data_IF_820578980046
#
_entry.id   IF_820578980046
#
_cell.length_a   1.000
_cell.length_b   1.000
_cell.length_c   1.000
_cell.angle_alpha   90.00
_cell.angle_beta   90.00
_cell.angle_gamma   90.00
#
_symmetry.space_group_name_H-M   'P 1'
#
loop_
_entity.id
_entity.type
_entity.pdbx_description
1 polymer ?
#
# COMPACT_ATOMS: atom_id res chain seq x y z
N UNK A 1 8.74 -13.81 -56.72
CA UNK A 1 9.23 -14.37 -55.22
C UNK A 1 9.39 -13.22 -53.96
N UNK A 2 8.18 -12.90 -53.43
CA UNK A 2 8.07 -11.92 -52.20
C UNK A 2 8.24 -11.95 -51.11
N UNK A 3 8.85 -11.10 -50.66
CA UNK A 3 9.04 -11.26 -49.04
C UNK A 3 8.27 -11.39 -48.35
N UNK A 4 7.16 -11.81 -48.13
CA UNK A 4 6.19 -11.60 -47.41
C UNK A 4 6.58 -12.25 -45.37
N UNK A 5 7.78 -12.54 -45.43
CA UNK A 5 7.66 -13.89 -43.77
C UNK A 5 8.49 -12.77 -42.63
N UNK A 6 8.95 -11.63 -43.28
CA UNK A 6 9.45 -10.46 -41.64
C UNK A 6 8.39 -9.78 -41.39
N UNK A 7 7.33 -9.74 -42.05
CA UNK A 7 5.76 -8.62 -41.60
C UNK A 7 5.36 -9.68 -40.35
N UNK A 8 4.79 -10.88 -40.71
CA UNK A 8 4.10 -12.11 -39.66
C UNK A 8 4.95 -12.26 -38.51
N UNK A 9 6.20 -12.58 -38.10
CA UNK A 9 6.82 -12.57 -36.95
C UNK A 9 6.81 -11.24 -36.24
N UNK A 10 7.56 -10.02 -37.15
CA UNK A 10 6.90 -9.07 -36.17
C UNK A 10 5.80 -8.61 -35.45
N UNK A 11 4.88 -8.93 -35.60
CA UNK A 11 3.55 -8.81 -35.47
C UNK A 11 3.24 -9.90 -34.18
N UNK A 12 3.69 -11.48 -34.54
CA UNK A 12 3.49 -12.07 -34.16
C UNK A 12 4.41 -11.85 -32.31
N UNK A 13 5.75 -11.63 -32.45
CA UNK A 13 6.43 -10.89 -31.40
C UNK A 13 6.00 -9.53 -30.84
N UNK A 14 5.63 -8.54 -31.66
CA UNK A 14 4.79 -7.91 -30.66
C UNK A 14 3.25 -7.98 -30.09
N UNK A 15 2.62 -8.57 -30.17
CA UNK A 15 1.86 -9.79 -29.47
C UNK A 15 1.92 -10.07 -28.16
N UNK A 16 2.85 -11.03 -28.43
CA UNK A 16 3.56 -11.79 -27.29
C UNK A 16 4.25 -11.41 -26.21
N UNK A 17 4.72 -10.02 -26.99
CA UNK A 17 5.47 -9.12 -25.91
C UNK A 17 4.58 -8.17 -25.29
N UNK A 18 3.22 -8.31 -26.01
CA UNK A 18 2.34 -7.28 -25.45
C UNK A 18 1.71 -8.50 -24.26
N UNK A 19 1.33 -9.60 -24.50
CA UNK A 19 1.14 -10.40 -23.43
C UNK A 19 1.63 -10.58 -22.31
N UNK A 20 2.95 -10.38 -22.31
CA UNK A 20 3.90 -10.27 -21.43
C UNK A 20 3.71 -9.44 -20.38
N UNK A 21 3.67 -8.19 -21.10
CA UNK A 21 3.73 -6.91 -20.16
C UNK A 21 2.52 -7.24 -19.60
N UNK A 22 1.17 -7.81 -20.05
CA UNK A 22 -0.05 -7.89 -19.07
C UNK A 22 -0.13 -8.53 -18.40
N UNK A 23 0.55 -9.89 -18.51
CA UNK A 23 0.90 -10.66 -17.38
C UNK A 23 1.78 -10.53 -16.07
N UNK A 24 2.72 -9.28 -16.61
CA UNK A 24 3.38 -8.55 -15.21
C UNK A 24 2.71 -8.01 -14.89
N UNK A 25 1.83 -7.00 -15.46
CA UNK A 25 1.16 -5.78 -14.46
C UNK A 25 0.02 -6.68 -13.78
N UNK A 26 -0.83 -7.72 -14.05
CA UNK A 26 -1.29 -8.71 -13.90
C UNK A 26 -1.05 -8.84 -12.13
N UNK A 27 0.19 -10.04 -12.30
CA UNK A 27 1.33 -10.55 -11.53
C UNK A 27 0.97 -9.52 -10.38
N UNK A 28 2.00 -8.20 -10.75
CA UNK A 28 2.55 -6.96 -9.82
C UNK A 28 1.05 -6.41 -9.24
N UNK A 29 -0.06 -6.31 -9.71
CA UNK A 29 -1.43 -5.90 -9.17
C UNK A 29 -1.89 -7.10 -7.86
N UNK A 30 -1.55 -8.78 -8.70
CA UNK A 30 -1.85 -9.37 -7.54
C UNK A 30 -0.95 -9.19 -5.96
N UNK A 31 0.42 -9.73 -6.49
CA UNK A 31 1.33 -9.08 -5.45
C UNK A 31 1.07 -8.32 -4.23
N UNK A 32 0.44 -6.85 -4.82
CA UNK A 32 0.68 -5.92 -4.09
C UNK A 32 -0.65 -5.65 -3.44
N UNK A 33 -1.58 -6.54 -3.90
CA UNK A 33 -2.62 -7.15 -3.18
C UNK A 33 -3.10 -7.64 -2.07
N UNK A 34 -2.27 -8.90 -2.47
CA UNK A 34 -1.86 -9.76 -1.23
C UNK A 34 -1.12 -8.96 -0.28
N UNK A 35 -0.09 -8.26 -0.85
CA UNK A 35 1.04 -7.77 0.62
C UNK A 35 -0.45 -6.76 1.45
N UNK A 36 -1.11 -6.01 0.64
CA UNK A 36 -2.22 -5.03 1.49
C UNK A 36 -3.01 -5.89 2.46
N UNK A 37 -3.50 -6.89 1.94
CA UNK A 37 -4.79 -7.65 2.79
C UNK A 37 -3.83 -8.29 3.66
N UNK A 38 -2.74 -9.51 3.60
CA UNK A 38 -1.32 -9.96 4.58
C UNK A 38 -1.35 -8.92 5.51
N UNK A 39 -0.90 -7.73 4.99
CA UNK A 39 -0.34 -6.40 6.29
C UNK A 39 -1.64 -6.34 7.28
N UNK A 40 -2.77 -6.06 6.26
CA UNK A 40 -4.42 -5.06 7.28
C UNK A 40 -4.92 -6.80 8.05
N UNK A 41 -4.16 -7.76 7.88
CA UNK A 41 -4.73 -8.86 8.52
C UNK A 41 -3.85 -8.58 9.72
N UNK A 42 -2.37 -9.12 9.23
CA UNK A 42 -1.51 -9.19 10.36
C UNK A 42 -1.83 -7.79 11.59
N UNK A 43 -2.09 -6.78 11.06
CA UNK A 43 -2.07 -5.32 11.70
C UNK A 43 -3.47 -5.51 12.67
N UNK A 44 -4.69 -6.24 12.19
CA UNK A 44 -5.99 -6.42 12.84
C UNK A 44 -5.98 -7.48 13.75
N UNK A 45 -4.94 -8.21 13.31
CA UNK A 45 -4.91 -9.76 14.39
C UNK A 45 -4.14 -9.83 15.25
N UNK A 46 -2.97 -9.34 14.74
CA UNK A 46 -1.33 -9.49 16.09
C UNK A 46 -1.80 -9.02 17.10
N UNK A 47 -3.01 -7.56 17.29
CA UNK A 47 -2.83 -7.04 18.50
C UNK A 47 -3.97 -8.01 18.85
N UNK A 48 -5.17 -8.44 18.48
CA UNK A 48 -6.23 -9.51 19.45
C UNK A 48 -5.51 -10.49 19.92
N UNK A 49 -5.03 -11.14 19.22
CA UNK A 49 -3.35 -12.41 19.87
C UNK A 49 -2.69 -12.13 20.51
N UNK A 50 -2.22 -11.29 20.45
CA UNK A 50 -1.25 -10.43 22.01
C UNK A 50 -2.62 -10.34 23.13
N UNK A 51 -3.20 -9.31 22.91
CA UNK A 51 -4.09 -9.52 24.25
C UNK A 51 -4.31 -10.71 24.87
N UNK A 52 -4.86 -11.89 23.71
CA UNK A 52 -5.27 -12.93 24.34
C UNK A 52 -4.13 -14.13 25.04
N UNK A 53 -3.27 -14.16 24.07
CA UNK A 53 -2.06 -14.72 24.67
C UNK A 53 -0.98 -14.20 25.16
N UNK A 54 -0.46 -13.20 25.68
CA UNK A 54 0.30 -12.25 26.61
C UNK A 54 -0.78 -11.05 27.06
N UNK A 55 -1.61 -10.98 27.76
CA UNK A 55 -2.28 -10.12 28.36
C UNK A 55 -1.37 -9.20 29.10
N UNK A 56 -0.06 -9.79 29.97
CA UNK A 56 0.36 -8.76 30.95
C UNK A 56 1.66 -8.21 29.77
N UNK A 57 1.81 -8.90 28.88
CA UNK A 57 3.07 -7.80 28.20
C UNK A 57 2.28 -6.30 27.71
N UNK A 58 1.31 -7.03 27.29
CA UNK A 58 0.33 -5.74 26.55
C UNK A 58 0.07 -4.91 27.47
N UNK A 59 -0.55 -4.96 28.60
CA UNK A 59 -0.69 -4.18 28.90
C UNK A 59 0.37 -3.19 30.22
N UNK A 60 1.31 -4.28 30.08
CA UNK A 60 2.75 -3.41 30.40
C UNK A 60 3.28 -2.33 29.46
N UNK A 61 3.24 -2.99 27.84
CA UNK A 61 3.44 -2.17 26.97
C UNK A 61 2.49 -0.69 26.66
N UNK A 62 1.30 -0.84 27.38
CA UNK A 62 0.23 0.24 27.30
C UNK A 62 0.64 1.36 28.66
N UNK A 63 1.20 0.50 29.41
CA UNK A 63 1.87 1.77 30.99
C UNK A 63 2.60 2.49 30.11
N UNK A 64 3.83 1.96 29.45
CA UNK A 64 5.01 2.73 29.01
C UNK A 64 4.80 2.77 27.94
N UNK A 65 3.39 3.64 26.82
CA UNK A 65 3.23 3.85 25.84
C UNK A 65 2.30 5.01 26.80
N UNK A 66 1.20 5.14 27.47
CA UNK A 66 0.55 5.97 28.69
C UNK A 66 1.48 7.27 29.33
N UNK A 67 2.55 6.39 29.86
CA UNK A 67 4.06 7.29 30.63
C UNK A 67 4.52 7.90 29.73
N UNK A 68 4.25 8.04 28.27
CA UNK A 68 5.24 9.07 27.58
C UNK A 68 6.15 8.54 26.95
N UNK A 69 5.96 6.43 26.76
CA UNK A 69 6.81 6.08 25.73
C UNK A 69 6.58 6.37 24.13
N UNK A 70 7.35 6.03 23.48
CA UNK A 70 7.76 6.58 21.78
C UNK A 70 7.27 8.05 21.75
N UNK A 71 8.30 9.07 21.77
CA UNK A 71 8.01 10.23 21.44
C UNK A 71 6.95 10.48 20.43
N UNK A 72 5.92 11.52 20.07
CA UNK A 72 5.25 11.80 18.91
C UNK A 72 5.97 11.72 17.71
N UNK A 73 7.07 12.28 18.17
CA UNK A 73 7.84 12.26 16.46
C UNK A 73 8.58 11.00 15.76
N UNK A 74 9.07 10.00 16.76
CA UNK A 74 8.82 8.32 16.31
C UNK A 74 7.54 7.47 15.61
N UNK A 75 6.49 8.00 16.11
CA UNK A 75 5.36 7.55 15.71
C UNK A 75 5.11 8.57 14.71
N UNK A 76 5.05 9.45 14.50
CA UNK A 76 5.21 10.43 13.03
C UNK A 76 6.10 9.79 11.98
N UNK A 77 7.42 9.81 12.44
CA UNK A 77 8.60 9.22 11.44
C UNK A 77 8.40 7.54 10.73
N UNK A 78 7.79 6.86 11.70
CA UNK A 78 7.36 5.52 11.15
C UNK A 78 6.19 5.48 10.69
N UNK A 79 5.22 6.50 10.99
CA UNK A 79 3.84 6.47 9.85
C UNK A 79 4.15 7.53 8.57
N UNK A 80 4.94 8.27 8.57
CA UNK A 80 5.04 8.87 7.24
C UNK A 80 6.51 7.93 6.46
N UNK A 81 7.17 7.49 6.86
CA UNK A 81 7.87 6.19 5.98
C UNK A 81 7.03 5.25 5.70
N UNK A 82 6.00 4.54 6.48
CA UNK A 82 5.45 3.29 5.69
C UNK A 82 4.37 4.08 5.07
N UNK A 83 3.66 5.44 4.69
CA UNK A 83 3.34 5.86 4.04
C UNK A 83 4.11 6.44 2.46
N UNK A 84 5.39 6.53 2.56
CA UNK A 84 6.28 6.69 1.31
C UNK A 84 6.62 5.62 1.13
N UNK A 85 7.06 4.23 1.53
CA UNK A 85 6.91 3.24 1.10
C UNK A 85 5.23 2.49 0.24
N UNK A 86 4.45 2.74 0.87
CA UNK A 86 3.50 2.41 0.26
C UNK A 86 3.09 3.16 -1.11
N UNK A 87 3.36 4.15 -1.20
CA UNK A 87 3.43 5.23 -2.33
C UNK A 87 4.25 4.56 -3.22
N UNK A 88 5.52 4.49 -3.04
CA UNK A 88 6.33 4.41 -4.12
C UNK A 88 6.38 2.68 -4.22
N UNK A 89 5.67 1.74 -3.83
CA UNK A 89 5.05 0.67 -4.02
C UNK A 89 3.77 0.90 -5.53
N UNK A 90 2.62 1.36 -4.85
CA UNK A 90 1.89 1.67 -5.29
C UNK A 90 2.58 2.66 -6.76
N UNK A 91 3.27 3.63 -7.12
CA UNK A 91 3.77 3.80 -8.13
C UNK A 91 4.36 2.95 -9.00
N UNK A 92 4.82 1.76 -8.17
CA UNK A 92 6.02 1.32 -8.98
C UNK A 92 4.87 -0.33 -9.77
N UNK A 93 3.77 -0.14 -9.50
CA UNK A 93 2.28 -0.96 -10.13
C UNK A 93 1.67 -0.18 -11.12
N UNK A 94 1.70 0.69 -10.86
CA UNK A 94 1.10 2.47 -11.67
C UNK A 94 1.76 2.66 -12.98
N UNK A 95 3.15 2.30 -12.42
CA UNK A 95 4.35 2.96 -13.28
C UNK A 95 3.88 2.63 -15.02
N UNK A 96 4.36 3.66 -16.12
CA UNK A 96 3.73 3.59 -17.67
C UNK A 96 4.88 2.28 -18.09
N UNK A 97 5.02 1.22 -17.91
CA UNK A 97 5.99 0.94 -18.97
C UNK A 97 5.05 0.77 -20.50
N UNK A 98 5.88 0.96 -21.31
CA UNK A 98 5.13 1.04 -22.62
C UNK A 98 4.47 0.00 -23.74
N UNK A 99 3.20 -0.61 -22.23
CA UNK A 99 2.37 -1.42 -22.83
C UNK A 99 1.44 -1.31 -21.62
N UNK A 100 0.80 -2.39 -21.40
CA UNK A 100 -1.01 -2.25 -20.88
C UNK A 100 -0.90 -1.49 -19.76
N UNK A 101 -1.77 -0.38 -19.34
CA UNK A 101 -2.08 0.22 -18.67
C UNK A 101 -3.47 0.06 -17.55
N UNK A 102 -3.23 -0.07 -16.33
CA UNK A 102 -4.77 -0.18 -15.46
C UNK A 102 -5.49 0.68 -16.21
N UNK A 103 -7.45 0.41 -15.68
CA UNK A 103 -8.16 0.70 -15.94
C UNK A 103 -8.26 1.76 -14.91
N UNK A 104 -8.60 3.13 -15.23
CA UNK A 104 -8.94 4.09 -14.33
C UNK A 104 -9.44 3.30 -12.81
N UNK A 105 -10.56 2.72 -13.18
CA UNK A 105 -11.53 2.05 -11.91
C UNK A 105 -10.13 1.46 -11.47
N UNK A 106 -9.62 0.04 -11.74
CA UNK A 106 -9.16 -0.29 -11.02
C UNK A 106 -7.88 0.37 -10.22
N UNK A 107 -7.08 1.64 -10.68
CA UNK A 107 -6.34 1.89 -10.23
C UNK A 107 -6.82 3.24 -8.90
N UNK A 108 -7.93 3.53 -9.33
CA UNK A 108 -8.86 4.35 -7.78
C UNK A 108 -9.10 3.11 -6.65
N UNK A 109 -9.53 1.79 -7.32
CA UNK A 109 -9.59 0.95 -6.27
C UNK A 109 -8.21 0.69 -5.68
N UNK A 110 -7.17 0.47 -5.86
CA UNK A 110 -5.96 0.29 -5.75
C UNK A 110 -5.39 1.23 -4.48
N UNK A 111 -5.69 2.61 -4.82
CA UNK A 111 -5.83 3.72 -3.66
C UNK A 111 -6.46 3.64 -2.62
N UNK A 112 -7.91 3.66 -3.05
CA UNK A 112 -8.41 3.35 -1.56
C UNK A 112 -8.17 1.87 -1.18
N UNK A 113 -7.72 1.07 -1.57
CA UNK A 113 -7.52 -0.42 -0.31
C UNK A 113 -6.06 0.46 0.33
N UNK A 114 -4.97 1.03 -0.22
CA UNK A 114 -3.48 1.40 0.32
C UNK A 114 -3.88 2.16 1.18
N UNK A 115 -5.39 2.90 0.83
CA UNK A 115 -5.37 3.98 2.23
C UNK A 115 -6.04 3.50 3.38
N UNK A 116 -6.71 2.81 3.49
CA UNK A 116 -7.71 1.47 4.18
C UNK A 116 -6.37 1.28 5.04
N UNK A 117 -5.36 0.55 4.48
CA UNK A 117 -3.89 -0.04 4.42
C UNK A 117 -3.60 -0.10 5.50
N UNK A 118 -3.31 1.99 5.59
CA UNK A 118 -2.04 2.16 6.38
C UNK A 118 -3.16 2.90 7.33
N UNK A 119 -4.60 3.36 6.96
CA UNK A 119 -5.72 3.66 8.51
C UNK A 119 -5.98 2.88 9.01
N UNK A 120 -6.13 1.46 8.80
CA UNK A 120 -6.08 0.46 9.58
C UNK A 120 -5.44 -0.10 10.68
N UNK A 121 -3.57 0.26 9.56
CA UNK A 121 -2.54 0.38 10.79
C UNK A 121 -2.57 1.55 11.59
N UNK A 122 -2.68 2.82 11.23
CA UNK A 122 -3.03 3.84 12.55
C UNK A 122 -3.94 3.48 13.93
N UNK A 123 -5.14 3.23 13.38
CA UNK A 123 -6.56 2.46 13.74
C UNK A 123 -6.03 2.14 15.08
N UNK A 124 -5.21 0.68 14.60
CA UNK A 124 -4.91 -0.49 15.88
C UNK A 124 -3.75 -0.32 16.53
N UNK A 125 -3.04 0.97 15.80
CA UNK A 125 -1.84 1.49 16.56
C UNK A 125 -2.35 2.42 18.10
N UNK A 126 -3.48 3.38 17.94
CA UNK A 126 -4.24 4.29 18.59
C UNK A 126 -4.95 3.10 19.60
N UNK A 127 -5.97 2.01 18.87
CA UNK A 127 -6.42 1.43 19.90
C UNK A 127 -5.63 0.58 20.68
N UNK A 128 -4.64 0.54 20.71
CA UNK A 128 -2.97 0.03 21.77
C UNK A 128 -3.08 1.00 22.42
N UNK A 129 -3.25 2.51 23.01
CA UNK A 129 -2.91 3.10 23.79
C UNK A 129 -2.10 4.03 23.44
N UNK A 130 -2.46 5.00 22.44
CA UNK A 130 -2.28 5.89 21.42
C UNK A 130 -2.98 7.27 22.37
N UNK A 131 -2.06 8.30 22.62
CA UNK A 131 -2.10 9.25 23.19
C UNK A 131 -3.30 10.50 22.41
N UNK A 132 -3.84 11.29 22.86
CA UNK A 132 -4.35 12.59 22.18
C UNK A 132 -4.11 12.83 20.86
N UNK A 133 -2.73 13.44 21.12
CA UNK A 133 -2.10 14.04 20.11
C UNK A 133 -1.52 13.37 19.00
N UNK A 134 -1.32 11.86 19.17
CA UNK A 134 -1.04 10.90 18.07
C UNK A 134 -1.99 10.63 17.21
N UNK A 135 -3.51 11.06 17.80
CA UNK A 135 -5.03 11.40 16.99
C UNK A 135 -4.88 12.05 15.65
N UNK A 136 -4.33 12.95 16.55
CA UNK A 136 -4.33 14.52 15.05
C UNK A 136 -3.01 13.99 14.30
N UNK A 137 -1.70 13.41 14.82
CA UNK A 137 -0.99 13.34 13.69
C UNK A 137 -1.59 12.06 12.90
N UNK A 138 -2.04 10.93 12.98
CA UNK A 138 -2.47 9.96 12.74
C UNK A 138 -3.88 9.92 11.62
N UNK A 139 -4.61 10.77 12.15
CA UNK A 139 -5.56 11.95 10.95
C UNK A 139 -5.00 12.46 9.82
N UNK A 140 -4.05 13.23 10.39
CA UNK A 140 -3.15 14.22 9.50
C UNK A 140 -2.61 13.34 8.69
N UNK A 141 -1.66 12.03 9.09
CA UNK A 141 -1.00 11.40 7.65
C UNK A 141 -1.87 10.38 7.27
N UNK A 142 -2.74 10.17 7.37
CA UNK A 142 -4.23 9.14 6.45
C UNK A 142 -4.43 10.54 5.82
N UNK A 143 -5.24 12.03 5.94
CA UNK A 143 -5.37 12.76 4.41
C UNK A 143 -4.05 13.17 3.73
N UNK A 144 -3.16 13.06 4.44
CA UNK A 144 -1.35 13.14 3.27
C UNK A 144 -1.47 12.08 2.42
N UNK A 145 -1.48 10.54 3.38
CA UNK A 145 -1.46 9.81 2.68
C UNK A 145 -2.66 9.18 0.87
N UNK A 146 -3.70 9.84 1.54
CA UNK A 146 -4.75 9.64 0.60
C UNK A 146 -4.39 10.91 -0.74
N UNK A 147 -4.18 12.33 -0.11
CA UNK A 147 -3.74 12.92 -1.13
C UNK A 147 -2.44 12.54 -1.89
N UNK A 148 -1.74 11.78 -1.44
CA UNK A 148 -0.26 11.44 -2.10
C UNK A 148 -0.66 10.53 -3.33
N UNK A 149 -1.64 9.23 -2.74
CA UNK A 149 -2.15 8.25 -3.53
C UNK A 149 -2.97 8.79 -4.68
N UNK A 150 -4.14 9.81 -4.33
CA UNK A 150 -4.68 10.23 -5.51
C UNK A 150 -3.46 11.27 -6.56
N UNK A 151 -2.55 11.62 -5.69
CA UNK A 151 -1.91 12.48 -7.01
C UNK A 151 -1.24 11.35 -7.50
N UNK A 152 -0.42 10.54 -7.17
CA UNK A 152 0.28 9.19 -7.78
C UNK A 152 -0.69 8.57 -9.25
N UNK A 153 -1.73 8.16 -8.43
CA UNK A 153 -2.74 7.77 -9.63
C UNK A 153 -2.97 8.64 -11.11
N UNK A 154 -3.55 10.37 -10.38
CA UNK A 154 -3.75 11.27 -11.44
C UNK A 154 -2.11 11.16 -12.30
N UNK A 155 -1.04 11.70 -11.90
CA UNK A 155 0.19 11.49 -12.59
C UNK A 155 0.54 10.20 -13.53
N UNK A 156 -0.34 8.88 -13.24
CA UNK A 156 -0.59 7.66 -13.98
C UNK A 156 -1.79 7.61 -15.08
N UNK A 157 -3.00 8.31 -14.56
CA UNK A 157 -4.04 7.52 -15.52
C UNK A 157 -3.66 9.31 -16.58
N UNK A 158 -3.59 10.36 -16.29
CA UNK A 158 -3.04 11.69 -17.41
C UNK A 158 -1.88 10.97 -18.72
#
# INVERSE_FOLDING_TARGET
>A
MTPVSGGETALADAAQMGRDATENLLTSVRNYSIFLYVGTMVSSLAPRAAAKYAPHAVASAQRVLAAGGYDLSVTVAFFAAATLLLQAHLARVLKPSARPRLTPLAAWSLVAVTWLCITNLFLNYLAFGGSYGEWAAAAGASVANLVMSARTVMRHLA
#
